data_IF_041612116957
#
_entry.id   IF_041612116957
#
_cell.length_a   1.000
_cell.length_b   1.000
_cell.length_c   1.000
_cell.angle_alpha   90.00
_cell.angle_beta   90.00
_cell.angle_gamma   90.00
#
_symmetry.space_group_name_H-M   'P 1'
#
loop_
_entity.id
_entity.type
_entity.pdbx_description
1 polymer ?
#
# COMPACT_ATOMS: atom_id res chain seq x y z
N UNK A 1 8.83 0.83 -26.66
CA UNK A 1 7.43 0.74 -26.95
C UNK A 1 6.67 -0.33 -26.47
N UNK A 2 6.60 -1.59 -27.18
CA UNK A 2 5.69 -2.17 -27.34
C UNK A 2 5.65 -3.56 -26.14
N UNK A 3 7.07 -3.19 -25.18
CA UNK A 3 6.88 -4.06 -23.88
C UNK A 3 6.09 -3.78 -22.87
N UNK A 4 5.94 -2.52 -22.54
CA UNK A 4 5.68 -1.53 -21.79
C UNK A 4 3.78 -2.09 -21.69
N UNK A 5 3.28 -1.61 -22.99
CA UNK A 5 1.93 -1.96 -23.23
C UNK A 5 0.96 -3.47 -22.94
N UNK A 6 2.13 -3.78 -23.17
CA UNK A 6 1.79 -5.94 -22.38
C UNK A 6 1.45 -5.88 -21.23
N UNK A 7 2.11 -5.18 -20.01
CA UNK A 7 1.83 -5.33 -18.41
C UNK A 7 0.84 -4.66 -18.00
N UNK A 8 0.30 -3.61 -19.26
CA UNK A 8 -1.12 -2.94 -18.17
C UNK A 8 -2.06 -3.64 -19.02
N UNK A 9 -2.09 -4.68 -20.12
CA UNK A 9 -3.12 -5.07 -20.67
C UNK A 9 -2.95 -6.93 -19.82
N UNK A 10 -2.19 -7.29 -18.94
CA UNK A 10 -2.12 -8.04 -17.86
C UNK A 10 -3.17 -7.87 -16.65
N UNK A 11 -2.88 -6.82 -16.64
CA UNK A 11 -3.92 -5.90 -15.25
C UNK A 11 -5.47 -6.06 -15.22
N UNK A 12 -5.28 -5.36 -16.82
CA UNK A 12 -6.79 -5.37 -17.38
C UNK A 12 -8.01 -6.52 -17.26
N UNK A 13 -7.05 -7.82 -17.84
CA UNK A 13 -7.54 -9.10 -17.63
C UNK A 13 -8.04 -10.14 -16.48
N UNK A 14 -7.85 -9.39 -15.65
CA UNK A 14 -9.08 -10.27 -14.32
C UNK A 14 -9.76 -9.78 -14.03
N UNK A 15 -10.31 -8.69 -14.11
CA UNK A 15 -11.41 -7.77 -13.71
C UNK A 15 -13.03 -8.11 -14.75
N UNK A 16 -13.36 -9.36 -14.51
CA UNK A 16 -14.61 -9.59 -15.17
C UNK A 16 -15.11 -9.15 -13.91
N UNK A 17 -16.03 -8.12 -14.26
CA UNK A 17 -17.14 -7.29 -12.99
C UNK A 17 -18.51 -8.91 -13.01
N UNK A 18 -18.02 -9.00 -11.12
CA UNK A 18 -19.10 -9.61 -10.83
C UNK A 18 -19.73 -8.69 -9.49
N UNK A 19 -21.24 -9.10 -9.99
CA UNK A 19 -21.84 -8.67 -8.79
C UNK A 19 -21.85 -7.86 -7.15
N UNK A 20 -21.81 -7.01 -6.51
CA UNK A 20 -21.77 -6.76 -5.24
C UNK A 20 -22.30 -8.14 -4.70
N UNK A 21 -21.04 -8.34 -3.85
CA UNK A 21 -20.73 -9.51 -2.71
C UNK A 21 -21.39 -9.18 -1.69
N UNK A 22 -22.62 -9.73 -1.42
CA UNK A 22 -22.73 -9.86 0.79
C UNK A 22 -21.89 -10.94 1.02
N UNK A 23 -20.52 -9.45 1.74
CA UNK A 23 -19.91 -10.33 2.56
C UNK A 23 -18.90 -9.14 2.84
N UNK A 24 -18.15 -9.07 3.78
CA UNK A 24 -17.23 -7.92 4.37
C UNK A 24 -15.99 -7.64 3.62
N UNK A 25 -14.78 -7.11 4.06
CA UNK A 25 -13.76 -6.75 3.73
C UNK A 25 -13.39 -8.16 3.73
N UNK A 26 -13.24 -9.18 4.60
CA UNK A 26 -12.41 -10.28 4.77
C UNK A 26 -12.81 -10.86 3.68
N UNK A 27 -13.71 -11.19 2.92
CA UNK A 27 -14.42 -11.87 1.93
C UNK A 27 -14.19 -11.03 0.56
N UNK A 28 -13.88 -10.16 0.53
CA UNK A 28 -13.64 -8.88 -0.90
C UNK A 28 -11.84 -9.76 -1.00
N UNK A 29 -11.15 -9.73 0.01
CA UNK A 29 -9.57 -9.97 -0.06
C UNK A 29 -9.33 -11.32 -0.63
N UNK A 30 -10.15 -11.84 -0.05
CA UNK A 30 -10.20 -13.59 -0.20
C UNK A 30 -10.21 -13.85 -1.54
N UNK A 31 -11.05 -12.86 -2.10
CA UNK A 31 -11.14 -13.47 -3.67
C UNK A 31 -10.56 -12.09 -4.32
N UNK A 32 -9.75 -11.13 -4.16
CA UNK A 32 -9.23 -10.45 -4.89
C UNK A 32 -7.53 -9.85 -4.09
N UNK A 33 -6.85 -11.01 -4.25
CA UNK A 33 -5.52 -10.73 -3.76
C UNK A 33 -4.83 -10.14 -4.88
N UNK A 34 -3.85 -8.84 -4.21
CA UNK A 34 -3.24 -7.71 -4.96
C UNK A 34 -1.77 -8.70 -5.39
N UNK A 35 -1.16 -8.44 -6.78
CA UNK A 35 -0.04 -8.81 -7.09
C UNK A 35 0.38 -10.13 -7.07
N UNK A 36 -0.69 -10.77 -7.29
CA UNK A 36 -0.77 -12.34 -7.53
C UNK A 36 0.01 -12.91 -9.19
N UNK A 37 0.54 -13.58 -8.97
CA UNK A 37 1.59 -14.49 -10.27
C UNK A 37 1.16 -15.92 -10.03
N UNK A 38 1.06 -16.85 -11.06
CA UNK A 38 1.67 -18.23 -11.07
C UNK A 38 3.33 -18.57 -10.96
N UNK A 39 4.13 -18.24 -9.83
CA UNK A 39 5.75 -18.77 -9.18
C UNK A 39 5.66 -19.64 -9.24
N UNK A 40 6.67 -20.53 -10.55
CA UNK A 40 7.17 -21.67 -10.66
C UNK A 40 8.17 -22.18 -9.38
N UNK A 41 9.04 -21.59 -9.38
CA UNK A 41 10.19 -21.05 -8.80
C UNK A 41 10.77 -19.98 -7.98
N UNK A 42 11.89 -20.10 -7.24
CA UNK A 42 11.84 -18.96 -6.43
C UNK A 42 12.90 -17.94 -6.93
N UNK A 43 13.19 -17.94 -8.43
CA UNK A 43 13.54 -16.82 -9.20
C UNK A 43 12.64 -16.46 -9.44
N UNK A 44 11.85 -17.02 -10.32
CA UNK A 44 10.40 -15.87 -10.66
C UNK A 44 9.45 -15.60 -9.12
N UNK A 45 9.44 -15.79 -8.52
CA UNK A 45 8.97 -15.46 -7.27
C UNK A 45 10.04 -13.94 -6.63
N UNK A 46 11.04 -14.44 -6.59
CA UNK A 46 12.51 -12.82 -6.63
C UNK A 46 11.69 -11.18 -7.40
N UNK A 47 12.19 -12.53 -8.88
CA UNK A 47 11.81 -11.36 -10.06
C UNK A 47 10.53 -10.14 -9.79
N UNK A 48 9.24 -11.19 -9.40
CA UNK A 48 7.88 -10.77 -8.92
C UNK A 48 7.84 -9.36 -8.20
N UNK A 49 8.96 -10.10 -7.25
CA UNK A 49 9.34 -9.01 -5.92
C UNK A 49 9.62 -8.38 -6.17
N UNK A 50 10.97 -7.85 -7.21
CA UNK A 50 11.82 -6.95 -7.48
C UNK A 50 10.78 -6.26 -8.48
N UNK A 51 10.10 -6.63 -9.45
CA UNK A 51 9.43 -5.92 -10.51
C UNK A 51 7.97 -4.91 -10.04
N UNK A 52 7.40 -5.97 -8.57
CA UNK A 52 6.28 -5.02 -8.07
C UNK A 52 7.29 -3.70 -7.18
N UNK A 53 8.06 -3.95 -6.99
CA UNK A 53 8.95 -2.61 -6.43
C UNK A 53 9.11 -1.47 -7.13
N UNK A 54 9.63 -2.40 -8.08
CA UNK A 54 9.88 -1.27 -9.59
C UNK A 54 8.76 -0.53 -10.09
N UNK A 55 7.42 -0.80 -9.97
CA UNK A 55 6.80 -0.14 -10.31
C UNK A 55 6.37 1.29 -9.46
N UNK A 56 7.05 1.11 -8.50
CA UNK A 56 7.08 2.30 -7.43
C UNK A 56 8.30 2.79 -7.13
N UNK A 57 9.02 3.72 -8.26
CA UNK A 57 10.45 3.99 -7.97
C UNK A 57 11.01 4.91 -6.34
N UNK A 58 11.49 4.14 -5.76
CA UNK A 58 12.20 4.52 -4.28
C UNK A 58 11.07 3.99 -3.16
N UNK A 59 9.86 3.14 -3.35
CA UNK A 59 9.43 2.56 -2.38
C UNK A 59 10.05 1.81 -1.94
N UNK A 60 11.13 0.97 -2.00
CA UNK A 60 11.99 -0.29 -1.27
C UNK A 60 12.75 0.28 -0.17
N UNK A 61 13.05 1.91 -0.54
CA UNK A 61 14.30 2.72 0.14
C UNK A 61 13.17 3.20 1.35
N UNK A 62 11.60 3.75 1.38
CA UNK A 62 10.75 3.70 2.24
C UNK A 62 10.07 2.81 3.15
N UNK A 63 10.02 1.82 2.28
CA UNK A 63 9.89 0.22 2.89
C UNK A 63 10.31 -0.80 3.14
N UNK A 64 11.95 -0.66 3.55
CA UNK A 64 12.94 -1.61 3.63
C UNK A 64 12.49 -2.90 4.21
N UNK A 65 12.84 -3.68 3.85
CA UNK A 65 12.51 -4.99 3.71
C UNK A 65 13.95 -6.47 3.96
N UNK A 66 15.10 -5.29 4.40
CA UNK A 66 16.71 -5.72 4.33
C UNK A 66 16.96 -4.79 6.19
N UNK A 67 17.97 -5.24 6.37
CA UNK A 67 17.90 -4.72 8.08
C UNK A 67 17.35 -5.26 8.87
N UNK A 68 16.43 -6.56 8.88
CA UNK A 68 15.63 -7.08 10.21
C UNK A 68 16.15 -8.57 10.51
N UNK A 69 17.89 -8.20 10.47
CA UNK A 69 18.39 -9.50 10.80
C UNK A 69 18.40 -9.58 12.33
N UNK A 70 17.85 -10.86 13.00
CA UNK A 70 18.05 -11.09 14.46
C UNK A 70 16.60 -10.23 15.19
N UNK A 71 15.62 -10.07 14.15
CA UNK A 71 14.01 -9.53 14.59
C UNK A 71 13.11 -10.31 14.94
N UNK A 72 12.59 -10.18 15.53
CA UNK A 72 11.01 -10.79 15.54
C UNK A 72 9.84 -9.95 14.47
N UNK A 73 10.20 -10.15 13.45
CA UNK A 73 9.56 -9.74 12.31
C UNK A 73 7.94 -9.55 12.15
N UNK A 74 6.77 -8.69 12.46
CA UNK A 74 5.49 -9.40 11.95
C UNK A 74 4.98 -8.22 10.24
N UNK A 75 4.50 -9.28 9.84
CA UNK A 75 4.15 -8.44 8.04
C UNK A 75 2.14 -8.35 8.25
N UNK A 76 2.26 -7.30 8.49
CA UNK A 76 0.55 -6.77 9.41
C UNK A 76 0.05 -6.71 7.92
N UNK A 77 -0.84 -7.95 7.37
CA UNK A 77 -1.38 -7.91 5.79
C UNK A 77 -0.76 -8.29 4.77
N UNK A 78 0.12 -9.56 5.15
CA UNK A 78 0.99 -9.88 4.34
C UNK A 78 0.67 -10.32 2.99
N UNK A 79 -0.49 -10.59 2.49
CA UNK A 79 -1.34 -11.10 1.78
C UNK A 79 -0.72 -12.30 1.24
N UNK A 80 -0.15 -12.22 -0.28
CA UNK A 80 0.56 -13.79 -0.99
C UNK A 80 1.86 -13.55 -0.92
N UNK A 81 1.87 -12.79 0.33
CA UNK A 81 3.57 -12.90 0.86
C UNK A 81 4.73 -12.14 0.06
N UNK A 82 4.27 -11.33 -0.21
CA UNK A 82 5.11 -10.05 -1.56
C UNK A 82 6.56 -9.48 -0.32
N UNK A 83 6.23 -8.92 1.16
CA UNK A 83 6.66 -8.54 1.72
C UNK A 83 7.49 -9.52 2.76
N UNK A 84 7.04 -10.59 3.06
CA UNK A 84 7.77 -11.91 3.39
C UNK A 84 8.55 -12.51 3.04
N UNK A 85 8.86 -13.00 1.55
CA UNK A 85 9.51 -13.52 0.80
C UNK A 85 11.24 -12.46 0.44
N UNK A 86 10.40 -10.59 0.41
CA UNK A 86 11.47 -9.30 0.78
C UNK A 86 12.44 -9.74 2.13
N UNK A 87 11.77 -10.16 3.25
CA UNK A 87 12.15 -9.68 4.45
C UNK A 87 13.19 -11.20 4.11
N UNK A 88 12.30 -12.43 3.97
CA UNK A 88 13.67 -14.21 3.58
C UNK A 88 14.33 -13.75 3.17
N UNK A 89 14.62 -13.19 1.95
CA UNK A 89 15.74 -12.86 1.26
C UNK A 89 16.46 -12.35 1.17
N UNK A 90 16.17 -10.76 1.77
CA UNK A 90 17.26 -9.55 1.85
C UNK A 90 17.52 -9.05 3.17
N UNK A 91 17.11 -10.37 4.42
CA UNK A 91 17.46 -10.13 5.84
C UNK A 91 17.37 -11.74 6.22
N UNK A 92 18.09 -11.71 7.55
CA UNK A 92 17.83 -13.22 8.31
C UNK A 92 16.85 -12.51 9.99
N UNK A 93 15.90 -12.53 9.67
CA UNK A 93 14.88 -12.40 11.49
C UNK A 93 15.03 -13.11 11.99
N UNK A 94 15.15 -13.52 13.26
CA UNK A 94 14.66 -14.87 13.86
C UNK A 94 13.26 -15.02 13.93
N UNK A 95 13.00 -14.52 13.77
CA UNK A 95 11.03 -14.76 13.37
C UNK A 95 10.17 -13.93 12.63
N UNK A 96 9.57 -14.77 11.56
CA UNK A 96 9.11 -14.16 10.30
C UNK A 96 7.57 -14.48 10.62
N UNK A 97 6.47 -13.70 10.54
CA UNK A 97 5.12 -13.79 11.17
C UNK A 97 4.57 -13.36 9.79
N UNK A 98 3.68 -13.56 9.17
CA UNK A 98 2.46 -12.90 8.41
C UNK A 98 0.92 -13.16 8.82
N UNK A 99 0.86 -12.19 9.32
CA UNK A 99 -0.96 -11.66 9.53
C UNK A 99 -2.09 -11.47 7.76
N UNK A 100 -2.44 -12.21 8.02
CA UNK A 100 -3.92 -11.22 7.02
C UNK A 100 -5.23 -12.15 7.15
N UNK A 101 -6.34 -11.46 6.98
CA UNK A 101 -7.53 -11.51 7.11
C UNK A 101 -8.29 -12.60 6.26
N UNK A 102 -7.46 -13.01 4.91
CA UNK A 102 -7.96 -14.05 3.91
C UNK A 102 -7.37 -15.60 4.03
N UNK A 103 -7.33 -16.43 3.99
CA UNK A 103 -6.83 -17.72 4.13
C UNK A 103 -6.40 -18.02 2.96
N UNK A 104 -6.74 -18.21 1.67
CA UNK A 104 -6.56 -18.17 0.47
C UNK A 104 -4.85 -17.33 0.44
N UNK A 105 -4.94 -16.07 0.56
CA UNK A 105 -3.77 -15.57 0.34
C UNK A 105 -2.54 -15.97 1.63
N UNK A 106 -2.68 -16.60 2.79
CA UNK A 106 -1.95 -16.87 3.65
C UNK A 106 -1.17 -18.48 3.34
N UNK A 107 -2.52 -19.40 2.20
CA UNK A 107 -2.04 -20.47 1.54
C UNK A 107 -1.07 -20.19 0.47
N UNK A 108 -1.35 -19.34 -0.23
CA UNK A 108 -0.58 -18.64 -0.79
C UNK A 108 0.99 -17.96 -0.70
N UNK A 109 1.18 -17.36 0.58
CA UNK A 109 2.60 -17.00 1.14
C UNK A 109 3.11 -18.41 0.98
N UNK A 110 2.36 -19.21 2.20
CA UNK A 110 3.10 -20.53 2.32
C UNK A 110 3.78 -21.37 1.20
N UNK A 111 2.86 -21.31 0.27
CA UNK A 111 3.33 -22.14 -1.13
C UNK A 111 4.66 -21.35 -1.67
N UNK A 112 4.81 -19.74 -1.56
CA UNK A 112 5.39 -19.04 -2.24
C UNK A 112 6.90 -19.21 -1.21
N UNK A 113 6.39 -19.01 0.29
CA UNK A 113 7.89 -19.44 0.65
C UNK A 113 8.40 -20.30 0.37
N UNK A 114 7.51 -21.62 0.52
CA UNK A 114 8.13 -22.99 0.37
C UNK A 114 9.05 -22.76 -0.95
N UNK A 115 9.14 -22.21 -2.46
CA UNK A 115 9.96 -22.01 -3.32
C UNK A 115 11.25 -21.76 -2.94
N UNK A 116 11.05 -21.01 -1.70
CA UNK A 116 12.96 -20.37 -1.70
C UNK A 116 13.11 -21.12 -0.30
N UNK A 117 12.47 -22.33 -0.17
CA UNK A 117 13.40 -23.28 1.30
C UNK A 117 12.90 -22.64 2.42
N UNK A 118 11.54 -21.58 2.66
CA UNK A 118 11.77 -20.42 3.68
C UNK A 118 10.13 -20.70 4.50
N UNK A 119 10.02 -20.57 5.51
CA UNK A 119 9.32 -20.42 6.17
C UNK A 119 8.24 -19.42 7.09
N UNK A 120 7.35 -18.79 7.32
CA UNK A 120 6.79 -17.86 8.30
C UNK A 120 5.63 -18.57 9.22
N UNK A 121 5.41 -18.15 10.52
CA UNK A 121 4.04 -18.36 10.95
C UNK A 121 3.41 -17.35 10.28
N UNK A 122 2.20 -18.38 9.98
CA UNK A 122 1.00 -17.45 8.96
C UNK A 122 -0.06 -17.30 10.34
N UNK A 123 -0.82 -16.45 10.17
CA UNK A 123 -1.88 -16.29 11.30
C UNK A 123 -2.73 -15.50 10.46
N UNK A 124 -4.28 -16.17 10.65
CA UNK A 124 -5.52 -15.49 10.25
C UNK A 124 -6.14 -15.09 11.08
N UNK A 125 -6.66 -13.70 11.32
CA UNK A 125 -7.08 -12.65 12.27
C UNK A 125 -8.62 -12.46 11.68
N UNK A 126 -9.76 -12.41 11.91
CA UNK A 126 -10.78 -12.39 12.25
C UNK A 126 -10.98 -10.23 12.10
N UNK A 127 -11.58 -9.91 11.00
CA UNK A 127 -11.55 -8.45 10.70
C UNK A 127 -11.99 -7.51 11.81
N UNK A 128 -12.77 -8.34 12.46
CA UNK A 128 -14.32 -7.61 13.40
C UNK A 128 -13.21 -7.65 14.50
N UNK A 129 -12.10 -8.67 15.04
CA UNK A 129 -11.70 -8.58 16.00
C UNK A 129 -10.32 -7.85 16.70
N UNK A 130 -9.63 -7.55 15.53
CA UNK A 130 -8.62 -7.28 15.34
C UNK A 130 -7.31 -7.49 16.14
N UNK A 131 -8.20 -8.71 17.35
CA UNK A 131 -6.93 -8.89 17.82
C UNK A 131 -5.94 -9.81 17.56
N UNK A 132 -4.48 -9.31 17.67
CA UNK A 132 -3.57 -9.93 17.36
C UNK A 132 -3.37 -11.35 18.22
N UNK A 133 -3.24 -12.55 17.89
CA UNK A 133 -2.95 -13.84 19.21
C UNK A 133 -0.95 -13.61 19.02
N UNK A 134 -0.33 -13.07 19.66
CA UNK A 134 1.10 -12.97 19.80
C UNK A 134 0.91 -11.90 21.24
N UNK A 135 2.13 -12.11 22.03
CA UNK A 135 1.82 -11.66 23.18
C UNK A 135 2.38 -10.10 23.14
N UNK A 136 2.29 -9.43 24.30
CA UNK A 136 3.05 -8.01 24.12
C UNK A 136 3.92 -8.13 24.57
N UNK A 137 4.32 -7.18 23.74
CA UNK A 137 5.73 -6.41 23.35
C UNK A 137 6.49 -7.51 23.42
N UNK A 138 6.49 -8.36 22.23
CA UNK A 138 6.95 -9.50 21.89
C UNK A 138 7.87 -9.49 20.08
N UNK A 139 7.01 -8.08 19.48
CA UNK A 139 7.78 -7.86 18.34
C UNK A 139 8.43 -6.94 17.97
N UNK A 140 9.79 -7.08 17.55
CA UNK A 140 10.85 -5.59 16.98
C UNK A 140 10.38 -4.88 16.43
N UNK A 141 9.66 -5.43 15.15
CA UNK A 141 9.44 -4.96 13.95
C UNK A 141 8.07 -5.03 13.51
N UNK A 142 6.79 -4.12 12.94
CA UNK A 142 5.43 -4.41 12.57
C UNK A 142 6.07 -3.68 11.24
N UNK A 143 5.68 -4.26 10.47
CA UNK A 143 5.43 -3.84 8.78
C UNK A 143 4.09 -4.21 8.16
N UNK A 144 3.35 -2.48 7.81
CA UNK A 144 2.03 -3.13 7.38
C UNK A 144 2.16 -2.46 5.66
N UNK A 145 2.24 -2.94 4.82
CA UNK A 145 2.24 -2.36 3.33
C UNK A 145 0.81 -2.53 2.56
N UNK A 146 0.06 -1.43 2.70
CA UNK A 146 -0.85 -1.06 1.65
C UNK A 146 -2.37 -2.03 2.54
N UNK A 147 -2.30 -1.55 4.02
CA UNK A 147 -3.95 -2.50 4.85
C UNK A 147 -4.32 -1.72 4.91
N UNK A 148 -3.90 -0.80 6.69
CA UNK A 148 -4.10 0.25 7.25
C UNK A 148 -5.66 1.25 6.70
N UNK A 149 -5.18 1.51 5.31
CA UNK A 149 -6.34 2.39 4.25
C UNK A 149 -7.50 1.23 4.41
N UNK A 150 -7.52 0.09 4.44
CA UNK A 150 -8.80 -0.79 4.29
C UNK A 150 -9.14 -1.15 5.61
N UNK A 151 -8.40 -1.19 6.73
CA UNK A 151 -9.28 -1.29 7.80
C UNK A 151 -10.50 -0.79 8.00
N UNK A 152 -11.43 -1.65 8.56
CA UNK A 152 -12.94 -0.97 8.94
C UNK A 152 -12.99 0.02 10.17
N UNK A 153 -12.00 -0.05 11.01
CA UNK A 153 -11.17 0.36 11.96
C UNK A 153 -9.70 0.10 12.32
N UNK A 154 -9.34 1.60 11.91
CA UNK A 154 -7.41 1.36 11.79
C UNK A 154 -7.34 2.06 13.32
N UNK A 155 -7.90 2.10 14.35
CA UNK A 155 -7.60 2.45 15.58
C UNK A 155 -7.42 1.30 16.38
N UNK A 156 -7.95 0.60 15.96
CA UNK A 156 -8.48 -1.19 16.84
C UNK A 156 -7.05 -1.69 16.35
N UNK A 157 -6.57 -1.71 14.57
CA UNK A 157 -5.30 -2.67 14.42
C UNK A 157 -4.21 -1.93 15.09
N UNK A 158 -4.29 -0.56 15.13
CA UNK A 158 -3.14 0.18 15.75
C UNK A 158 -3.23 -0.29 16.89
N UNK A 159 -3.79 -0.05 18.47
CA UNK A 159 -4.02 -0.73 19.05
C UNK A 159 -3.18 -1.66 19.40
N UNK A 160 -3.62 -2.82 18.52
CA UNK A 160 -3.10 -4.27 18.80
C UNK A 160 -1.62 -4.24 18.32
N UNK A 161 -1.45 -3.15 17.43
CA UNK A 161 0.50 -3.26 16.58
C UNK A 161 0.73 -2.48 17.89
N UNK A 162 0.53 -1.88 18.64
CA UNK A 162 1.31 -0.96 19.98
C UNK A 162 1.68 -2.28 20.76
N UNK A 163 0.13 -2.86 21.27
CA UNK A 163 0.59 -3.96 22.24
C UNK A 163 1.60 -4.81 21.73
N UNK A 164 1.74 -5.60 20.38
CA UNK A 164 2.56 -6.49 20.51
C UNK A 164 3.85 -5.99 20.35
N UNK A 165 4.28 -4.57 20.41
CA UNK A 165 5.31 -3.79 19.96
C UNK A 165 6.64 -4.20 21.24
N UNK A 166 7.62 -4.26 21.16
CA UNK A 166 8.42 -4.26 22.34
C UNK A 166 8.72 -2.59 22.19
N UNK A 167 8.84 -2.04 23.95
CA UNK A 167 9.43 -0.17 24.16
C UNK A 167 10.56 -0.72 22.94
N UNK A 168 10.64 0.82 21.99
CA UNK A 168 11.61 0.95 21.24
C UNK A 168 11.12 0.13 19.89
N UNK A 169 10.41 -0.56 19.71
CA UNK A 169 10.02 -1.20 18.66
C UNK A 169 9.73 -0.76 17.31
N UNK A 170 9.85 -0.89 16.04
CA UNK A 170 9.71 -0.20 15.49
C UNK A 170 8.13 -0.62 14.14
N UNK A 171 7.55 0.44 14.13
CA UNK A 171 6.51 0.30 12.81
C UNK A 171 6.71 1.25 11.49
N UNK A 172 6.66 0.21 11.02
CA UNK A 172 6.54 1.02 9.34
C UNK A 172 5.52 0.83 8.39
N UNK A 173 5.20 1.85 7.74
CA UNK A 173 3.48 1.28 7.78
C UNK A 173 3.14 2.05 6.33
N UNK A 174 2.65 1.74 4.91
CA UNK A 174 2.19 3.07 4.09
C UNK A 174 0.59 2.54 3.92
N UNK A 175 0.22 3.71 3.72
CA UNK A 175 -0.91 4.02 3.32
C UNK A 175 -1.55 4.82 1.49
N UNK A 176 -2.58 5.02 1.34
CA UNK A 176 -2.91 5.98 0.57
C UNK A 176 -2.39 7.54 0.71
N UNK A 177 -2.28 8.32 -0.05
CA UNK A 177 -1.67 9.79 0.23
C UNK A 177 -2.61 10.24 -0.71
N UNK A 178 -3.53 11.26 0.20
CA UNK A 178 -4.16 12.34 -0.67
C UNK A 178 -3.59 13.33 -1.50
N UNK A 179 -1.93 13.97 -0.70
CA UNK A 179 -1.10 14.81 -1.22
C UNK A 179 -0.96 14.08 -2.46
N UNK A 180 -1.22 13.77 -4.25
CA UNK A 180 -0.40 12.88 -4.69
C UNK A 180 -1.35 13.34 -6.30
N UNK A 181 -0.54 13.03 -7.51
CA UNK A 181 -0.84 12.73 -8.70
C UNK A 181 -1.83 11.82 -8.93
N UNK A 182 -2.14 10.64 -8.16
CA UNK A 182 -3.30 10.14 -8.37
C UNK A 182 -4.50 10.72 -7.65
N UNK A 183 -4.58 11.75 -7.04
CA UNK A 183 -5.30 12.57 -6.84
C UNK A 183 -5.98 13.56 -7.36
N UNK A 184 -5.04 14.59 -7.47
CA UNK A 184 -5.08 15.28 -8.26
C UNK A 184 -5.03 15.67 -9.05
N UNK A 185 -4.38 14.91 -10.29
CA UNK A 185 -4.05 14.91 -11.31
C UNK A 185 -5.21 14.02 -12.09
N UNK A 186 -5.06 12.20 -11.65
CA UNK A 186 -5.85 11.41 -11.91
C UNK A 186 -6.90 11.33 -12.16
N UNK A 187 -7.50 11.46 -10.63
CA UNK A 187 -9.00 11.07 -10.57
C UNK A 187 -10.11 12.76 -10.70
N UNK A 188 -8.97 13.63 -9.96
CA UNK A 188 -9.95 15.07 -9.91
C UNK A 188 -9.88 15.69 -11.09
N UNK A 189 -8.83 14.99 -12.15
CA UNK A 189 -9.14 15.96 -13.29
C UNK A 189 -9.04 14.95 -14.73
N UNK A 190 -8.28 13.81 -14.98
CA UNK A 190 -8.41 12.99 -15.87
C UNK A 190 -9.66 11.81 -15.89
N UNK A 191 -9.82 11.38 -14.75
CA UNK A 191 -10.74 10.62 -14.56
C UNK A 191 -12.19 11.44 -14.30
N UNK A 192 -12.51 12.41 -13.78
CA UNK A 192 -13.86 12.96 -13.65
C UNK A 192 -14.27 13.98 -14.35
N UNK A 193 -13.47 14.56 -15.09
CA UNK A 193 -13.39 15.77 -15.83
C UNK A 193 -12.86 15.53 -17.45
N UNK A 194 -11.66 14.82 -17.80
CA UNK A 194 -11.71 14.83 -19.04
C UNK A 194 -12.32 13.30 -19.63
N UNK A 195 -12.67 12.37 -18.87
CA UNK A 195 -13.49 11.18 -19.52
C UNK A 195 -14.30 11.20 -19.04
N UNK A 196 -15.61 11.96 -17.84
CA UNK A 196 -16.74 12.30 -17.32
C UNK A 196 -16.98 11.17 -16.56
N UNK A 197 -15.97 9.93 -15.96
CA UNK A 197 -16.18 9.09 -15.25
C UNK A 197 -16.56 9.26 -14.05
N UNK A 198 -17.45 8.93 -12.86
CA UNK A 198 -17.47 9.52 -11.46
C UNK A 198 -18.08 10.80 -11.51
N UNK A 199 -17.88 11.49 -12.32
CA UNK A 199 -17.98 13.35 -12.15
C UNK A 199 -18.94 13.48 -11.12
N UNK A 200 -19.97 12.90 -10.87
CA UNK A 200 -21.12 13.15 -9.65
C UNK A 200 -21.19 12.85 -8.54
N UNK A 201 -19.97 11.63 -8.15
CA UNK A 201 -19.69 10.77 -6.88
C UNK A 201 -18.27 12.17 -6.32
N UNK A 202 -18.75 12.33 -4.96
CA UNK A 202 -17.53 12.85 -3.78
C UNK A 202 -16.24 12.07 -4.07
N UNK A 203 -14.93 13.01 -4.43
CA UNK A 203 -13.90 13.18 -4.28
C UNK A 203 -13.56 11.82 -3.84
N UNK A 204 -13.35 11.44 -2.57
CA UNK A 204 -13.25 10.71 -2.02
C UNK A 204 -13.43 9.02 -2.40
N UNK A 205 -14.88 8.87 -2.63
CA UNK A 205 -15.42 7.91 -3.26
C UNK A 205 -14.80 7.68 -4.67
N UNK A 206 -15.30 8.46 -5.54
CA UNK A 206 -14.01 8.46 -6.90
C UNK A 206 -12.82 7.66 -6.79
N UNK A 207 -12.19 8.21 -5.76
CA UNK A 207 -10.74 7.67 -5.63
C UNK A 207 -10.37 6.09 -5.30
N UNK A 208 -11.65 5.88 -3.98
CA UNK A 208 -11.85 4.56 -3.56
C UNK A 208 -11.89 3.39 -4.38
N UNK A 209 -12.45 3.84 -6.04
CA UNK A 209 -12.94 3.18 -7.09
C UNK A 209 -11.93 3.04 -8.15
N UNK A 210 -10.43 3.52 -7.68
CA UNK A 210 -9.37 3.89 -8.96
C UNK A 210 -8.02 3.10 -8.09
N UNK A 211 -8.10 2.59 -7.10
CA UNK A 211 -6.75 1.71 -6.95
C UNK A 211 -7.24 0.39 -6.39
N UNK A 212 -7.65 -0.36 -5.93
CA UNK A 212 -7.99 -1.92 -5.48
C UNK A 212 -9.42 -2.31 -5.99
N UNK A 213 -9.79 -1.80 -7.30
CA UNK A 213 -10.85 -1.78 -8.21
C UNK A 213 -12.34 -1.68 -7.81
N UNK A 214 -13.74 -1.83 -8.14
CA UNK A 214 -14.57 -0.76 -8.05
C UNK A 214 -15.33 -1.14 -6.94
N UNK A 215 -15.64 -2.60 -6.70
CA UNK A 215 -16.05 -3.58 -5.49
C UNK A 215 -15.58 -3.00 -4.30
N UNK A 216 -14.24 -2.78 -4.57
CA UNK A 216 -13.19 -2.34 -3.04
C UNK A 216 -14.26 -1.70 -1.87
N UNK A 217 -14.22 -2.23 -0.88
CA UNK A 217 -15.75 -2.04 0.17
C UNK A 217 -15.11 -0.85 1.24
N UNK A 218 -13.75 -0.77 1.66
CA UNK A 218 -12.97 0.44 1.99
C UNK A 218 -11.72 0.29 1.54
N UNK A 219 -11.86 1.79 1.00
CA UNK A 219 -10.54 2.50 1.23
C UNK A 219 -10.00 3.95 1.75
N UNK A 220 -9.42 4.40 2.18
CA UNK A 220 -9.45 5.76 3.14
C UNK A 220 -8.13 6.33 2.43
N UNK A 221 -7.78 7.41 2.05
CA UNK A 221 -6.80 8.00 1.23
C UNK A 221 -6.80 9.00 2.48
N UNK A 222 -5.04 9.67 3.23
CA UNK A 222 -4.77 10.07 4.23
C UNK A 222 -4.43 11.30 3.63
N UNK A 223 -3.83 12.89 4.15
CA UNK A 223 -2.79 13.38 3.96
C UNK A 223 -2.00 13.11 5.05
N UNK A 224 -0.67 13.53 5.10
CA UNK A 224 0.58 12.61 5.38
C UNK A 224 0.31 13.35 6.98
N UNK A 225 -0.11 14.56 7.56
CA UNK A 225 -0.28 14.78 8.17
C UNK A 225 -1.50 14.31 9.39
N UNK A 226 -2.83 13.98 8.67
CA UNK A 226 -3.58 13.14 9.55
C UNK A 226 -3.76 11.88 9.26
N UNK A 227 -2.71 11.66 8.99
CA UNK A 227 -2.59 9.95 9.62
C UNK A 227 -1.21 9.77 10.47
N UNK A 228 -0.39 10.80 10.24
CA UNK A 228 0.36 10.96 11.44
C UNK A 228 -0.04 11.26 13.16
N UNK A 229 -1.10 12.24 12.98
CA UNK A 229 -1.89 12.40 14.01
C UNK A 229 -2.07 11.39 14.72
N UNK A 230 -3.22 10.55 13.64
CA UNK A 230 -4.26 9.00 14.06
C UNK A 230 -3.29 8.34 14.53
N UNK A 231 -1.96 8.21 14.20
CA UNK A 231 -1.20 7.26 14.87
C UNK A 231 -0.30 7.46 16.10
N UNK A 232 -0.31 8.66 16.53
CA UNK A 232 0.00 9.23 17.60
C UNK A 232 -0.64 9.84 18.71
N UNK A 233 -2.21 9.52 18.28
CA UNK A 233 -3.16 9.15 18.89
C UNK A 233 -3.04 7.76 20.42
N UNK A 234 -2.34 6.89 19.00
CA UNK A 234 -2.43 5.47 19.86
C UNK A 234 -0.57 5.25 20.95
N UNK A 235 -0.22 6.26 20.91
CA UNK A 235 0.78 6.52 21.58
C UNK A 235 2.54 6.33 21.00
N UNK A 236 2.17 6.27 19.40
CA UNK A 236 3.43 6.01 18.64
C UNK A 236 4.04 7.20 18.52
N UNK A 237 5.20 7.27 18.41
CA UNK A 237 5.79 8.59 17.89
C UNK A 237 6.43 8.12 16.34
N UNK A 238 6.82 9.11 15.79
CA UNK A 238 7.22 9.12 14.31
C UNK A 238 6.85 9.83 13.42
N UNK A 239 7.19 9.74 12.05
CA UNK A 239 7.33 10.79 11.53
C UNK A 239 6.81 9.95 10.24
N UNK A 240 6.74 11.17 8.86
CA UNK A 240 6.43 10.79 7.85
C UNK A 240 7.63 10.85 6.91
N UNK A 241 8.12 9.55 6.19
CA UNK A 241 8.81 9.28 5.10
C UNK A 241 9.65 9.99 4.19
N UNK A 242 8.25 9.88 3.17
CA UNK A 242 7.92 10.61 2.02
C UNK A 242 6.90 9.60 1.32
N UNK A 243 6.74 9.66 -0.05
CA UNK A 243 6.15 9.12 -0.46
C UNK A 243 6.36 8.31 -1.95
N UNK A 244 6.30 7.42 -2.53
CA UNK A 244 6.41 6.76 -3.45
C UNK A 244 5.39 6.86 -4.91
N UNK A 245 6.01 7.17 -6.00
CA UNK A 245 5.06 7.21 -6.97
C UNK A 245 5.28 6.37 -8.01
N UNK A 246 3.88 5.87 -8.86
CA UNK A 246 3.84 5.20 -9.53
C UNK A 246 4.23 5.26 -10.92
N UNK A 247 5.02 4.20 -11.81
CA UNK A 247 5.05 4.53 -12.76
C UNK A 247 3.88 5.00 -14.09
N UNK A 248 2.34 4.30 -13.48
CA UNK A 248 1.30 5.11 -14.03
C UNK A 248 1.21 7.00 -13.85
N UNK A 249 1.63 7.14 -12.59
CA UNK A 249 1.49 8.53 -11.98
C UNK A 249 2.28 9.48 -12.99
N UNK A 250 3.53 8.81 -13.29
CA UNK A 250 4.60 9.82 -14.04
C UNK A 250 4.39 9.48 -15.62
N UNK A 251 3.32 8.66 -15.94
CA UNK A 251 2.80 8.73 -17.32
C UNK A 251 1.78 9.88 -17.96
N UNK A 252 0.77 10.19 -16.72
CA UNK A 252 -0.28 11.44 -16.07
C UNK A 252 0.54 12.51 -16.43
N UNK A 253 2.03 13.10 -16.22
CA UNK A 253 2.29 14.15 -15.87
C UNK A 253 2.31 15.02 -17.39
N UNK A 254 2.38 14.81 -18.88
CA UNK A 254 1.78 15.50 -19.97
C UNK A 254 0.24 16.03 -19.60
N UNK A 255 -0.30 15.70 -18.67
CA UNK A 255 -1.47 16.29 -18.91
C UNK A 255 -2.02 17.78 -17.62
N UNK A 256 -0.61 17.15 -17.35
CA UNK A 256 -0.93 18.72 -15.69
C UNK A 256 -1.03 20.40 -16.56
N UNK A 257 -0.44 20.62 -17.81
CA UNK A 257 -1.09 21.53 -18.45
C UNK A 257 -2.37 21.99 -19.10
N UNK A 258 -3.03 20.82 -19.25
CA UNK A 258 -4.34 21.13 -19.85
C UNK A 258 -5.39 21.07 -17.98
N UNK A 259 -4.85 20.24 -17.16
CA UNK A 259 -4.97 20.18 -15.71
C UNK A 259 -5.48 21.58 -15.25
N UNK A 260 -4.41 22.61 -15.23
CA UNK A 260 -3.88 23.41 -14.68
C UNK A 260 -5.15 24.92 -15.18
N UNK A 261 -5.16 24.64 -16.54
CA UNK A 261 -5.56 25.59 -17.15
C UNK A 261 -7.14 25.31 -17.32
N UNK A 262 -7.89 24.10 -16.62
CA UNK A 262 -9.49 23.99 -16.64
C UNK A 262 -9.99 24.42 -15.57
N UNK A 263 -10.88 25.36 -16.27
CA UNK A 263 -12.02 26.21 -15.26
C UNK A 263 -12.37 25.08 -14.62
N UNK A 264 -13.02 24.02 -14.77
CA UNK A 264 -13.83 22.69 -14.23
C UNK A 264 -13.25 22.22 -13.30
N UNK A 265 -11.73 22.05 -13.31
CA UNK A 265 -11.02 21.27 -12.37
C UNK A 265 -11.06 22.38 -10.71
N UNK A 266 -10.97 22.22 -9.48
CA UNK A 266 -11.24 22.90 -8.30
C UNK A 266 -9.86 23.57 -8.07
N UNK A 267 -10.02 25.03 -7.81
CA UNK A 267 -8.51 25.86 -7.51
C UNK A 267 -7.83 24.69 -6.26
N UNK A 268 -8.30 24.06 -5.54
CA UNK A 268 -7.07 22.81 -4.98
C UNK A 268 -6.30 22.05 -5.37
N UNK A 269 -6.70 21.66 -6.17
CA UNK A 269 -6.14 20.53 -7.26
C UNK A 269 -5.14 21.71 -8.03
N UNK A 270 -5.91 22.15 -9.23
CA UNK A 270 -5.05 23.23 -9.82
C UNK A 270 -3.42 24.04 -8.91
N UNK A 271 -3.88 24.10 -7.92
CA UNK A 271 -2.82 25.12 -6.64
C UNK A 271 -1.91 23.58 -6.64
N UNK A 272 -2.44 22.61 -6.37
CA UNK A 272 -1.34 21.47 -5.95
C UNK A 272 -0.69 21.12 -7.18
N UNK A 273 -1.17 21.03 -7.90
CA UNK A 273 -0.31 20.59 -9.80
C UNK A 273 0.47 21.70 -10.09
N UNK A 274 0.06 22.89 -9.60
CA UNK A 274 1.04 24.04 -10.31
C UNK A 274 1.99 24.34 -9.75
N UNK A 275 2.20 24.02 -8.28
CA UNK A 275 3.17 23.78 -7.08
C UNK A 275 4.71 23.13 -7.94
N UNK A 276 4.32 21.72 -8.72
CA UNK A 276 5.00 20.49 -8.90
C UNK A 276 6.54 21.29 -9.17
N UNK A 277 7.47 20.76 -8.68
CA UNK A 277 8.94 20.66 -9.32
C UNK A 277 9.49 19.04 -9.24
N UNK A 278 10.76 19.60 -9.33
CA UNK A 278 11.21 18.05 -9.96
C UNK A 278 12.50 17.84 -8.74
N UNK A 279 12.78 16.45 -8.43
CA UNK A 279 13.79 16.59 -7.47
C UNK A 279 14.97 16.27 -8.68
N UNK A 280 15.98 15.87 -7.93
CA UNK A 280 17.27 15.53 -8.83
C UNK A 280 17.13 14.41 -9.64
N UNK A 281 16.33 13.25 -9.19
CA UNK A 281 16.32 12.03 -9.36
C UNK A 281 14.74 12.31 -10.66
N UNK A 282 14.26 12.99 -11.31
CA UNK A 282 13.13 13.35 -11.53
C UNK A 282 11.95 13.46 -11.51
N UNK A 283 11.78 13.17 -10.16
CA UNK A 283 10.09 12.91 -9.51
C UNK A 283 9.35 14.25 -8.91
N UNK A 284 8.18 13.70 -9.68
CA UNK A 284 7.68 15.25 -9.13
C UNK A 284 7.63 15.57 -7.56
N UNK A 285 7.60 16.77 -7.10
CA UNK A 285 7.42 16.71 -5.65
C UNK A 285 6.78 18.31 -5.44
N UNK A 286 6.15 18.29 -4.50
CA UNK A 286 5.06 19.10 -3.80
C UNK A 286 5.09 19.40 -2.47
N UNK A 287 5.92 20.58 -1.41
CA UNK A 287 6.07 20.73 -0.23
C UNK A 287 7.27 19.97 0.23
N UNK A 288 8.30 19.49 -0.39
CA UNK A 288 9.75 19.10 -0.20
C UNK A 288 9.58 17.27 -0.22
N UNK A 289 8.25 16.74 -0.60
CA UNK A 289 8.24 15.35 -0.76
C UNK A 289 7.21 15.09 -1.86
N UNK A 290 7.96 13.78 -2.21
CA UNK A 290 7.10 13.14 -3.71
C UNK A 290 5.72 12.87 -4.01
N UNK A 291 5.46 13.88 -4.88
CA UNK A 291 3.85 13.80 -5.10
C UNK A 291 2.99 12.15 -5.60
N UNK A 292 3.86 11.10 -5.02
CA UNK A 292 3.21 9.97 -5.22
C UNK A 292 1.99 9.00 -4.51
N UNK A 293 1.59 8.22 -4.53
CA UNK A 293 -0.10 7.75 -4.26
C UNK A 293 0.65 7.03 -2.97
N UNK A 294 1.60 6.00 -2.83
CA UNK A 294 2.08 5.57 -1.19
C UNK A 294 2.55 6.90 -0.33
N UNK A 295 2.42 7.22 0.44
CA UNK A 295 2.53 7.55 1.40
C UNK A 295 3.28 6.63 2.62
N UNK A 296 4.07 6.35 2.97
CA UNK A 296 5.02 5.69 3.90
C UNK A 296 5.48 6.57 5.39
N UNK A 297 5.44 5.70 6.02
CA UNK A 297 5.57 6.32 7.59
C UNK A 297 6.92 5.24 8.31
N UNK A 298 7.28 5.73 9.23
CA UNK A 298 8.13 5.32 10.40
C UNK A 298 7.60 5.80 11.98
N UNK A 299 7.05 4.49 12.45
CA UNK A 299 6.97 5.24 13.71
C UNK A 299 7.66 4.32 15.03
N UNK A 300 8.16 4.44 15.92
CA UNK A 300 8.22 3.92 17.22
C UNK A 300 7.39 3.76 18.62
N UNK A 301 7.65 2.80 19.08
CA UNK A 301 6.58 2.26 20.21
C UNK A 301 7.88 3.08 21.39
N UNK A 302 7.54 4.00 22.34
CA UNK A 302 8.31 4.68 23.36
C UNK A 302 8.98 3.96 24.04
#
# INVERSE_FOLDING_TARGET
MKCVISGLKRIRAGLRAKLPTRGGSAAYWTRHMVAMDDWSDSNSSTEHFLWRNAQYPGYIDLMPVSFADGLVVVDYGCGPGNDLVGFSEFSKPDKLIGIDVSPTALATSKKRLALHGKSADLIQIEENRNQIPLESGSVDLVHSSGVLHHAENPGAALSEIYRILKPGGKFQVMVYNYDSLWMHLYVAYVLRIEIGKHDRMPLLDAFRKTTDGPNCPISHCYRPAEFLELVQNYGFQGRFKGAAISLFELELLPKRYAAINSRALPREHREFISRICFNHAGHPIVNDAVAGVDACFEFRKP
#
